data_IF_078834409715
#
_entry.id   IF_078834409715
#
_cell.length_a   1.000
_cell.length_b   1.000
_cell.length_c   1.000
_cell.angle_alpha   90.00
_cell.angle_beta   90.00
_cell.angle_gamma   90.00
#
_symmetry.space_group_name_H-M   'P 1'
#
loop_
_entity.id
_entity.type
_entity.pdbx_description
1 polymer ?
#
# COMPACT_ATOMS: atom_id res chain seq x y z
N UNK A 1 -21.26 61.57 -7.52
CA UNK A 1 -20.53 60.22 -6.91
C UNK A 1 -20.94 59.34 -7.10
N UNK A 2 -19.20 59.08 -7.56
CA UNK A 2 -18.17 58.86 -6.46
C UNK A 2 -18.40 57.97 -5.98
N UNK A 3 -17.52 56.60 -6.47
CA UNK A 3 -16.35 55.92 -6.13
C UNK A 3 -16.18 54.33 -7.05
N UNK A 4 -14.88 54.53 -7.91
CA UNK A 4 -14.00 54.29 -8.89
C UNK A 4 -13.20 53.12 -8.65
N UNK A 5 -12.57 52.46 -8.71
CA UNK A 5 -11.51 51.28 -8.36
C UNK A 5 -11.56 49.68 -7.66
N UNK A 6 -11.99 48.65 -7.69
CA UNK A 6 -10.67 48.02 -8.79
C UNK A 6 -10.82 46.62 -8.68
N UNK A 7 -11.26 45.78 -9.23
CA UNK A 7 -10.16 45.07 -10.36
C UNK A 7 -11.25 43.71 -10.79
N UNK A 8 -11.50 43.48 -12.24
CA UNK A 8 -11.87 42.55 -12.92
C UNK A 8 -10.86 42.60 -14.02
N UNK A 9 -11.14 41.42 -14.93
CA UNK A 9 -10.36 41.11 -15.95
C UNK A 9 -8.90 40.63 -16.41
N UNK A 10 -8.28 39.31 -15.78
CA UNK A 10 -8.13 38.42 -17.31
C UNK A 10 -6.92 38.90 -18.28
N UNK A 11 -5.87 38.76 -18.61
CA UNK A 11 -5.55 37.61 -19.63
C UNK A 11 -4.29 37.21 -19.73
N UNK A 12 -4.09 35.64 -19.97
CA UNK A 12 -3.36 34.59 -20.66
C UNK A 12 -1.89 35.67 -21.09
N UNK A 13 -0.84 34.24 -21.02
CA UNK A 13 -0.41 33.46 -21.63
C UNK A 13 0.96 33.35 -21.71
N UNK A 14 1.77 32.43 -21.18
CA UNK A 14 3.24 30.99 -21.26
C UNK A 14 3.92 31.46 -20.31
N UNK A 15 4.82 30.34 -20.29
CA UNK A 15 5.63 29.55 -19.29
C UNK A 15 7.28 29.11 -19.47
N UNK A 16 8.03 28.82 -19.12
CA UNK A 16 9.23 29.15 -17.86
C UNK A 16 10.29 29.55 -18.04
N UNK A 17 10.65 30.64 -17.69
CA UNK A 17 12.52 31.00 -17.92
C UNK A 17 12.44 30.14 -16.07
N UNK A 18 13.65 29.09 -16.41
CA UNK A 18 14.12 28.71 -15.19
C UNK A 18 15.90 29.63 -15.17
N UNK A 19 16.00 30.19 -14.34
CA UNK A 19 17.32 30.66 -13.95
C UNK A 19 17.75 30.46 -12.26
N UNK A 20 18.67 29.40 -12.48
CA UNK A 20 19.91 28.88 -11.13
C UNK A 20 20.19 29.95 -10.45
N UNK A 21 20.36 29.57 -9.46
CA UNK A 21 21.29 30.85 -8.29
C UNK A 21 22.81 31.09 -8.81
N UNK A 22 23.12 31.60 -8.28
CA UNK A 22 24.46 32.28 -8.82
C UNK A 22 25.54 31.85 -7.46
N UNK A 23 26.09 30.92 -8.32
CA UNK A 23 27.94 30.78 -8.31
C UNK A 23 28.52 30.75 -9.98
N UNK A 24 29.67 31.19 -9.34
CA UNK A 24 31.23 30.87 -8.56
C UNK A 24 31.67 31.92 -8.77
N UNK A 25 32.36 32.47 -7.66
CA UNK A 25 34.20 33.16 -7.78
C UNK A 25 34.86 32.25 -6.59
N UNK A 26 35.58 31.03 -7.03
CA UNK A 26 37.18 30.72 -6.21
C UNK A 26 37.63 31.90 -5.53
N UNK A 27 37.02 32.03 -4.49
CA UNK A 27 38.30 32.95 -3.36
C UNK A 27 39.46 31.91 -3.15
N UNK A 28 40.11 31.15 -3.64
CA UNK A 28 41.58 30.52 -3.29
C UNK A 28 42.55 31.86 -3.36
N UNK A 29 42.52 32.61 -2.18
CA UNK A 29 43.63 33.67 -2.00
C UNK A 29 44.35 33.27 -0.20
N UNK A 30 45.16 32.17 -0.19
CA UNK A 30 46.15 32.27 0.40
C UNK A 30 45.93 32.21 2.48
N UNK A 31 46.62 31.18 2.81
CA UNK A 31 46.68 31.82 4.56
C UNK A 31 47.61 32.56 4.47
N UNK A 32 46.80 33.14 5.86
CA UNK A 32 47.91 34.25 6.34
C UNK A 32 49.23 34.19 6.54
N UNK A 33 50.62 34.28 5.56
CA UNK A 33 51.59 33.73 5.64
C UNK A 33 51.95 34.15 7.22
N UNK A 34 52.59 32.66 7.31
CA UNK A 34 53.32 32.32 8.68
C UNK A 34 54.69 33.03 9.10
N UNK A 35 54.46 34.58 8.39
CA UNK A 35 56.16 35.24 8.27
C UNK A 35 56.17 35.93 10.05
N UNK A 36 56.71 35.56 10.82
CA UNK A 36 57.40 36.55 11.97
C UNK A 36 57.60 38.33 11.46
N UNK A 37 56.97 38.85 12.34
CA UNK A 37 57.08 40.11 12.02
C UNK A 37 58.06 40.48 12.55
N UNK A 38 59.35 41.69 11.93
CA UNK A 38 61.01 41.72 12.17
C UNK A 38 60.85 42.18 13.94
N UNK A 39 61.96 41.54 14.43
CA UNK A 39 61.88 42.52 15.96
C UNK A 39 61.75 43.81 16.19
N UNK A 40 60.54 44.14 17.16
CA UNK A 40 60.39 45.67 17.58
C UNK A 40 61.68 46.54 18.04
N UNK A 41 62.54 47.65 17.20
CA UNK A 41 63.14 48.10 17.53
C UNK A 41 63.23 48.42 18.82
N UNK A 42 63.88 48.62 19.62
CA UNK A 42 63.89 49.01 21.05
C UNK A 42 64.83 50.56 21.19
N UNK A 43 64.40 51.67 20.89
CA UNK A 43 65.03 53.01 21.06
C UNK A 43 65.95 52.81 22.16
N UNK A 44 67.66 53.19 21.86
CA UNK A 44 68.50 52.58 23.18
C UNK A 44 67.80 53.80 24.14
N UNK A 45 67.47 53.32 25.39
CA UNK A 45 67.25 54.41 26.47
C UNK A 45 68.24 56.30 25.82
N UNK A 46 67.97 57.00 25.73
CA UNK A 46 68.14 58.16 25.30
C UNK A 46 69.37 58.45 26.55
N UNK A 47 70.45 58.26 25.89
CA UNK A 47 71.84 58.77 27.26
C UNK A 47 72.02 60.04 27.44
N UNK A 48 70.80 60.31 28.28
CA UNK A 48 70.94 61.49 28.85
C UNK A 48 70.14 61.87 30.54
N UNK A 49 69.34 60.67 31.02
CA UNK A 49 68.49 61.43 32.04
C UNK A 49 68.95 61.06 32.82
N UNK A 50 69.50 61.98 33.63
CA UNK A 50 70.34 62.40 35.00
C UNK A 50 69.80 62.02 36.07
N UNK A 51 68.68 61.22 36.53
CA UNK A 51 67.96 60.49 37.22
C UNK A 51 68.46 61.51 38.20
N UNK A 52 69.33 61.97 39.37
CA UNK A 52 69.44 62.75 40.46
C UNK A 52 70.14 64.02 40.18
N UNK A 53 69.69 65.10 40.54
CA UNK A 53 70.93 65.91 40.24
C UNK A 53 71.79 65.79 41.48
N UNK A 54 72.97 65.50 41.21
CA UNK A 54 74.05 65.39 42.26
C UNK A 54 74.89 66.86 42.91
N UNK A 55 74.39 67.64 41.96
CA UNK A 55 74.88 69.06 42.21
C UNK A 55 74.05 70.34 43.03
N UNK A 56 73.24 70.08 42.60
CA UNK A 56 72.15 71.03 43.68
C UNK A 56 71.85 70.57 45.09
N UNK A 57 72.27 69.15 45.08
CA UNK A 57 71.79 68.37 46.58
C UNK A 57 73.08 68.56 47.37
N UNK A 58 74.32 68.49 46.55
CA UNK A 58 75.77 69.10 47.40
C UNK A 58 75.69 70.27 47.92
N UNK A 59 75.31 71.47 47.03
CA UNK A 59 74.81 72.79 47.45
C UNK A 59 73.94 73.14 48.13
N UNK A 60 72.66 72.75 48.18
CA UNK A 60 71.81 72.55 49.43
C UNK A 60 72.38 72.28 51.06
N UNK A 61 73.08 70.93 50.70
CA UNK A 61 73.72 70.63 52.14
C UNK A 61 74.51 71.77 52.59
N UNK A 62 75.92 71.90 51.49
CA UNK A 62 76.52 72.96 51.94
C UNK A 62 75.46 74.41 52.29
N UNK A 63 74.75 74.80 52.14
CA UNK A 63 73.93 75.65 52.48
C UNK A 63 73.48 75.55 53.94
N UNK A 64 73.66 74.89 54.27
CA UNK A 64 72.50 74.17 55.58
C UNK A 64 73.80 73.99 56.86
N UNK A 65 74.89 74.43 56.77
CA UNK A 65 75.81 73.73 57.30
C UNK A 65 76.87 72.50 57.54
N UNK A 66 76.37 71.44 56.65
CA UNK A 66 76.98 70.49 56.32
C UNK A 66 78.81 71.01 55.94
N UNK A 67 79.66 70.43 56.29
CA UNK A 67 80.95 70.27 55.84
C UNK A 67 80.95 69.52 53.91
N UNK A 68 81.78 70.34 53.33
CA UNK A 68 81.71 69.33 51.74
C UNK A 68 82.02 68.12 51.75
N UNK A 69 82.82 67.22 52.64
CA UNK A 69 82.98 66.39 52.64
C UNK A 69 81.94 65.14 53.08
N UNK A 70 80.92 65.63 54.38
CA UNK A 70 79.38 65.11 54.62
C UNK A 70 78.96 65.17 53.52
N UNK A 71 78.33 66.25 52.96
CA UNK A 71 77.60 66.37 51.63
C UNK A 71 77.84 65.48 50.62
N UNK A 72 79.05 65.42 50.09
CA UNK A 72 79.06 64.23 49.24
C UNK A 72 78.96 63.07 50.03
N UNK A 73 79.16 62.68 50.93
CA UNK A 73 79.14 61.22 51.45
C UNK A 73 77.63 60.96 51.41
N UNK A 74 76.55 62.01 52.09
CA UNK A 74 74.59 61.81 51.74
C UNK A 74 74.56 62.00 50.22
N UNK A 75 75.43 62.63 50.16
CA UNK A 75 74.58 62.10 48.24
C UNK A 75 75.08 60.99 47.50
N UNK A 76 76.34 60.26 47.51
CA UNK A 76 76.55 59.15 47.10
C UNK A 76 75.90 58.21 47.68
N UNK A 77 75.50 57.91 48.99
CA UNK A 77 74.34 57.11 49.63
C UNK A 77 73.01 57.50 49.36
N UNK A 78 72.32 58.63 48.91
CA UNK A 78 71.06 58.80 48.46
C UNK A 78 70.94 58.63 46.73
N UNK A 79 72.00 58.82 46.03
CA UNK A 79 72.02 58.46 44.77
C UNK A 79 71.96 56.27 44.70
N UNK A 80 72.79 55.55 45.56
CA UNK A 80 72.77 54.34 45.78
C UNK A 80 71.53 53.96 45.96
N UNK A 81 71.06 54.38 47.19
CA UNK A 81 69.52 54.02 47.44
C UNK A 81 68.82 54.44 46.32
N UNK A 82 68.45 55.47 45.66
CA UNK A 82 67.96 55.92 44.56
C UNK A 82 67.86 55.22 43.46
N UNK A 83 69.49 54.72 43.06
CA UNK A 83 69.27 53.46 41.42
C UNK A 83 68.97 52.00 42.03
N UNK A 84 69.27 51.72 43.44
CA UNK A 84 68.75 50.61 43.58
C UNK A 84 67.58 50.57 43.83
N UNK A 85 66.39 51.16 44.20
CA UNK A 85 65.17 51.73 44.17
C UNK A 85 64.63 51.42 42.76
N UNK A 86 65.10 52.52 41.67
CA UNK A 86 64.40 52.28 40.59
C UNK A 86 64.96 51.27 39.54
N UNK A 87 66.27 50.26 40.40
CA UNK A 87 66.50 49.15 39.69
C UNK A 87 64.97 48.14 39.79
N UNK A 88 64.90 47.86 40.87
CA UNK A 88 64.05 46.94 41.99
C UNK A 88 62.90 47.48 40.96
N UNK A 89 61.97 48.27 40.96
CA UNK A 89 61.00 49.22 40.38
C UNK A 89 60.86 48.87 38.91
N UNK A 90 61.79 48.85 38.04
CA UNK A 90 62.04 48.49 37.03
C UNK A 90 62.03 46.59 36.83
N UNK A 91 62.53 46.26 37.62
CA UNK A 91 62.25 44.58 37.41
C UNK A 91 61.15 44.53 37.67
N UNK A 92 60.02 44.68 38.06
CA UNK A 92 58.37 44.53 38.30
C UNK A 92 57.70 45.01 37.19
N UNK A 93 58.04 46.02 36.79
CA UNK A 93 57.93 46.89 35.71
C UNK A 93 57.59 46.11 33.86
N UNK A 94 56.68 45.25 33.62
CA UNK A 94 56.50 44.73 32.41
C UNK A 94 56.92 45.84 31.36
N UNK A 95 57.68 45.32 30.27
CA UNK A 95 57.50 46.19 29.43
C UNK A 95 56.56 46.17 28.44
N UNK A 96 55.78 47.45 27.61
CA UNK A 96 54.68 47.67 27.15
C UNK A 96 55.11 46.48 25.57
N UNK A 97 56.17 46.10 25.31
CA UNK A 97 56.88 44.95 24.25
C UNK A 97 56.17 43.84 24.72
N UNK A 98 56.57 43.62 25.94
CA UNK A 98 56.37 42.30 26.32
C UNK A 98 54.74 41.79 26.24
N UNK A 99 53.48 42.96 26.79
CA UNK A 99 52.12 42.88 26.79
C UNK A 99 51.58 42.88 26.03
N UNK A 100 52.36 43.53 24.63
CA UNK A 100 51.93 42.97 23.31
C UNK A 100 51.86 42.28 22.73
N UNK A 101 53.26 41.88 22.71
CA UNK A 101 53.88 39.93 22.01
C UNK A 101 53.30 38.96 22.78
N UNK A 102 52.69 39.21 24.06
CA UNK A 102 51.05 38.39 24.41
C UNK A 102 50.56 38.61 24.03
N UNK A 103 49.95 39.64 23.96
CA UNK A 103 48.38 39.81 23.58
C UNK A 103 48.15 39.36 22.33
N UNK A 104 49.61 39.71 21.25
CA UNK A 104 49.65 38.57 19.63
C UNK A 104 49.28 37.26 19.89
N UNK A 105 50.06 36.54 20.94
CA UNK A 105 50.36 35.13 21.09
C UNK A 105 48.91 34.57 21.13
N UNK A 106 48.56 35.07 22.39
CA UNK A 106 46.90 34.97 22.29
C UNK A 106 45.99 35.14 21.62
N UNK A 107 46.13 36.29 20.83
CA UNK A 107 45.18 36.52 19.91
C UNK A 107 45.52 35.30 18.81
N UNK A 108 46.65 35.09 18.16
CA UNK A 108 46.52 33.47 17.59
C UNK A 108 46.13 32.80 18.44
N UNK A 109 46.26 32.19 18.99
CA UNK A 109 45.70 31.16 19.76
C UNK A 109 44.19 31.29 19.85
N UNK A 110 43.11 32.11 19.89
CA UNK A 110 41.56 32.22 20.28
C UNK A 110 41.85 32.23 18.47
N UNK A 111 42.25 33.02 17.61
CA UNK A 111 41.86 32.30 15.90
C UNK A 111 41.96 30.96 15.84
N UNK A 112 42.81 30.47 15.95
CA UNK A 112 43.21 28.62 16.11
C UNK A 112 42.02 28.55 16.64
N UNK A 113 41.46 28.79 18.11
CA UNK A 113 40.45 27.51 18.40
C UNK A 113 39.44 28.10 17.87
N UNK A 114 38.91 29.23 17.37
CA UNK A 114 38.31 29.59 16.96
C UNK A 114 37.72 29.37 14.93
N UNK A 115 38.98 28.89 14.52
CA UNK A 115 39.62 27.87 13.17
C UNK A 115 38.58 26.66 13.61
N UNK A 116 39.18 26.18 14.37
CA UNK A 116 38.98 24.65 14.96
C UNK A 116 37.67 24.62 15.05
N UNK A 117 36.67 25.12 16.38
CA UNK A 117 35.47 25.44 17.20
C UNK A 117 34.72 25.21 15.27
N UNK A 118 34.76 25.81 14.77
CA UNK A 118 34.17 25.99 13.20
C UNK A 118 34.08 25.06 12.16
N UNK A 119 35.25 24.41 12.44
CA UNK A 119 35.77 23.10 11.47
C UNK A 119 34.87 22.12 12.46
N UNK A 120 34.54 21.73 13.97
CA UNK A 120 34.08 20.67 14.53
C UNK A 120 32.20 21.60 14.23
N UNK A 121 32.00 22.55 14.09
CA UNK A 121 30.65 22.92 14.12
C UNK A 121 30.01 22.41 12.66
N UNK A 122 31.44 22.65 11.57
CA UNK A 122 30.52 22.31 10.40
C UNK A 122 30.51 20.55 9.89
N UNK A 123 31.46 19.78 11.05
CA UNK A 123 31.64 18.20 10.47
C UNK A 123 30.15 18.39 11.39
N UNK A 124 29.94 18.25 12.47
CA UNK A 124 28.72 17.69 13.28
C UNK A 124 27.44 18.51 12.68
N UNK A 125 27.27 19.88 11.71
CA UNK A 125 26.27 20.32 10.96
C UNK A 125 25.96 19.29 9.97
N UNK A 126 27.59 18.53 9.22
CA UNK A 126 27.36 17.61 8.26
C UNK A 126 27.01 16.33 8.62
N UNK A 127 27.47 16.01 9.60
CA UNK A 127 26.79 14.40 10.36
C UNK A 127 25.54 14.75 10.32
N UNK A 128 25.34 15.63 11.42
CA UNK A 128 23.56 16.04 11.80
C UNK A 128 22.75 15.90 10.51
N UNK A 129 23.03 16.61 9.51
CA UNK A 129 22.15 16.49 8.31
C UNK A 129 21.98 15.33 7.11
N UNK A 130 23.40 14.16 7.52
CA UNK A 130 23.73 12.69 6.70
C UNK A 130 22.44 12.17 7.69
N UNK A 131 22.45 12.35 8.77
CA UNK A 131 21.51 11.51 9.74
C UNK A 131 20.00 11.91 9.72
N UNK A 132 19.37 12.76 9.45
CA UNK A 132 18.41 13.08 8.80
C UNK A 132 18.04 12.84 7.22
N UNK A 133 19.20 13.09 6.85
CA UNK A 133 18.69 12.60 5.21
C UNK A 133 18.53 10.87 5.04
N UNK A 134 19.28 10.12 6.17
CA UNK A 134 19.34 8.94 6.23
C UNK A 134 17.85 8.44 7.05
N UNK A 135 17.30 9.22 7.86
CA UNK A 135 16.22 8.69 8.65
C UNK A 135 14.92 9.03 7.90
N UNK A 136 15.08 10.01 6.80
CA UNK A 136 13.63 10.59 5.56
C UNK A 136 13.77 9.57 4.82
N UNK A 137 15.09 8.90 4.27
CA UNK A 137 14.93 8.19 3.39
C UNK A 137 14.44 6.51 3.75
N UNK A 138 14.76 6.41 5.27
CA UNK A 138 14.18 5.44 6.03
C UNK A 138 12.75 5.18 6.58
N UNK A 139 11.88 6.32 6.73
CA UNK A 139 10.85 6.79 6.51
C UNK A 139 10.43 6.62 5.59
N UNK A 140 10.83 6.69 4.57
CA UNK A 140 10.27 6.97 2.74
C UNK A 140 10.01 5.64 1.99
N UNK A 141 10.80 4.93 2.83
CA UNK A 141 11.47 3.99 2.58
C UNK A 141 10.21 2.70 3.39
N UNK A 142 9.94 2.92 4.50
CA UNK A 142 8.86 2.31 5.00
C UNK A 142 7.12 2.67 4.88
N UNK A 143 7.07 3.82 4.49
CA UNK A 143 5.82 4.45 4.04
C UNK A 143 5.50 3.45 2.53
N UNK A 144 6.30 3.17 1.86
CA UNK A 144 6.38 2.62 0.66
C UNK A 144 5.67 1.14 1.23
N UNK A 145 6.57 0.76 1.98
CA UNK A 145 6.59 -0.90 2.05
C UNK A 145 5.22 -1.19 2.56
N UNK A 146 4.87 -0.19 3.27
CA UNK A 146 3.44 -0.42 4.36
C UNK A 146 1.94 -0.21 3.06
N UNK A 147 2.42 0.57 2.27
CA UNK A 147 1.53 0.61 1.39
C UNK A 147 1.85 -0.38 0.57
N UNK A 148 2.39 -1.02 -0.04
CA UNK A 148 2.51 -2.13 -0.66
C UNK A 148 1.96 -3.68 0.40
N UNK A 149 2.38 -3.23 1.31
CA UNK A 149 1.79 -4.54 2.28
C UNK A 149 -0.01 -4.39 2.61
N UNK A 150 -0.43 -2.90 2.56
CA UNK A 150 -1.85 -2.99 2.60
C UNK A 150 -2.35 -3.07 1.03
N UNK A 151 -1.84 -2.77 0.49
CA UNK A 151 -1.91 -2.95 -1.02
C UNK A 151 -2.27 -4.57 -0.92
N UNK A 152 -1.19 -5.54 -0.53
CA UNK A 152 -0.98 -6.78 -0.94
C UNK A 152 -2.34 -7.60 0.11
N UNK A 153 -2.52 -7.11 1.07
CA UNK A 153 -3.56 -6.87 2.06
C UNK A 153 -5.25 -7.19 1.86
N UNK A 154 -5.51 -6.07 1.11
CA UNK A 154 -6.61 -5.44 0.25
C UNK A 154 -6.87 -6.76 -1.27
N UNK A 155 -5.65 -7.12 -1.57
CA UNK A 155 -6.06 -8.18 -2.77
C UNK A 155 -6.17 -9.39 -2.15
N UNK A 156 -5.35 -9.90 -1.43
CA UNK A 156 -5.68 -10.90 -0.80
C UNK A 156 -7.31 -10.94 -0.22
N UNK A 157 -7.44 -10.03 0.14
CA UNK A 157 -8.84 -9.67 1.26
C UNK A 157 -9.94 -9.99 -0.09
N UNK A 158 -9.77 -9.67 -1.06
CA UNK A 158 -10.77 -9.82 -2.50
C UNK A 158 -10.61 -11.09 -3.43
N UNK A 159 -9.25 -11.85 -2.72
CA UNK A 159 -9.54 -13.05 -3.55
C UNK A 159 -10.35 -13.56 -2.43
N UNK A 160 -10.15 -13.66 -1.29
CA UNK A 160 -10.91 -14.59 -0.32
C UNK A 160 -12.40 -14.28 -0.35
N UNK A 161 -12.69 -13.21 -0.64
CA UNK A 161 -14.14 -12.76 -0.43
C UNK A 161 -14.57 -13.47 -1.85
N UNK A 162 -13.87 -13.43 -2.93
CA UNK A 162 -14.20 -13.96 -4.45
C UNK A 162 -14.39 -15.24 -4.41
N UNK A 163 -13.78 -15.87 -3.97
CA UNK A 163 -13.70 -17.76 -3.16
C UNK A 163 -14.58 -17.82 -2.56
N UNK A 164 -14.70 -17.44 -1.44
CA UNK A 164 -15.98 -17.26 -0.41
C UNK A 164 -17.65 -17.18 -1.49
N UNK A 165 -17.39 -16.21 -2.21
CA UNK A 165 -19.17 -15.81 -3.23
C UNK A 165 -18.70 -17.65 -3.83
N UNK A 166 -17.76 -17.71 -4.22
CA UNK A 166 -17.68 -18.63 -5.57
C UNK A 166 -18.13 -20.10 -5.01
N UNK A 167 -17.63 -20.40 -3.62
CA UNK A 167 -18.15 -21.49 -2.64
C UNK A 167 -19.04 -21.58 -1.96
N UNK A 168 -20.15 -20.23 -2.11
CA UNK A 168 -21.13 -19.96 -1.73
C UNK A 168 -22.59 -20.59 -2.95
N UNK A 169 -21.89 -19.66 -3.75
CA UNK A 169 -22.56 -19.53 -5.22
C UNK A 169 -22.41 -21.83 -6.09
N UNK A 170 -21.39 -22.30 -5.36
CA UNK A 170 -21.32 -23.72 -5.71
C UNK A 170 -22.07 -24.03 -4.73
N UNK A 171 -22.20 -24.04 -3.32
CA UNK A 171 -23.14 -24.59 -2.22
C UNK A 171 -24.83 -24.42 -3.11
N UNK A 172 -24.70 -23.41 -3.42
CA UNK A 172 -25.79 -23.13 -4.20
C UNK A 172 -26.57 -23.95 -4.95
N UNK A 173 -25.49 -24.16 -6.17
CA UNK A 173 -26.13 -24.89 -6.87
C UNK A 173 -26.15 -26.77 -6.53
N UNK A 174 -25.92 -26.61 -5.81
CA UNK A 174 -25.30 -28.46 -4.90
C UNK A 174 -26.67 -28.21 -4.31
N UNK A 175 -27.41 -26.99 -3.70
CA UNK A 175 -28.81 -27.73 -2.71
C UNK A 175 -29.81 -27.08 -3.94
N UNK A 176 -29.31 -26.62 -5.09
CA UNK A 176 -30.24 -26.74 -6.18
C UNK A 176 -30.46 -28.08 -6.74
N UNK A 177 -29.52 -28.48 -7.18
CA UNK A 177 -29.17 -30.32 -7.40
C UNK A 177 -30.28 -31.15 -6.98
N UNK A 178 -29.94 -31.01 -5.25
CA UNK A 178 -30.56 -32.08 -3.94
C UNK A 178 -31.91 -31.70 -4.31
N UNK A 179 -32.05 -30.62 -4.21
CA UNK A 179 -33.85 -30.28 -4.33
C UNK A 179 -34.58 -30.67 -5.87
N UNK A 180 -33.64 -30.58 -6.86
CA UNK A 180 -34.03 -30.85 -8.12
C UNK A 180 -34.12 -32.76 -7.90
N UNK A 181 -33.22 -33.12 -7.86
CA UNK A 181 -33.37 -34.65 -6.98
C UNK A 181 -34.58 -34.97 -6.33
N UNK A 182 -34.85 -34.44 -5.43
CA UNK A 182 -36.13 -34.90 -4.66
C UNK A 182 -37.57 -34.58 -5.11
N UNK A 183 -37.32 -33.69 -6.06
CA UNK A 183 -38.87 -33.01 -6.74
C UNK A 183 -38.93 -34.17 -8.06
N UNK A 184 -37.95 -34.66 -8.42
CA UNK A 184 -37.96 -35.85 -9.53
C UNK A 184 -38.57 -37.06 -8.88
N UNK A 185 -37.62 -37.29 -7.48
CA UNK A 185 -38.22 -38.78 -6.64
C UNK A 185 -39.70 -38.86 -6.41
N UNK A 186 -40.72 -37.52 -5.58
CA UNK A 186 -41.46 -36.88 -5.44
C UNK A 186 -42.15 -36.91 -6.78
N UNK A 187 -41.43 -36.78 -8.07
CA UNK A 187 -42.97 -36.95 -9.19
C UNK A 187 -43.10 -38.28 -9.58
N UNK A 188 -41.90 -39.05 -9.54
CA UNK A 188 -41.90 -40.77 -9.82
C UNK A 188 -42.62 -41.06 -8.87
N UNK A 189 -42.82 -41.05 -7.51
CA UNK A 189 -43.71 -41.57 -5.89
C UNK A 189 -44.78 -41.10 -6.40
N UNK A 190 -45.43 -40.13 -7.18
CA UNK A 190 -47.18 -39.30 -7.38
C UNK A 190 -47.39 -40.12 -8.69
N UNK A 191 -46.53 -40.55 -9.42
CA UNK A 191 -47.08 -41.25 -10.88
C UNK A 191 -47.41 -42.65 -10.00
N UNK A 192 -46.80 -43.25 -9.28
CA UNK A 192 -46.60 -44.77 -8.77
C UNK A 192 -47.78 -44.60 -8.29
N UNK A 193 -48.15 -43.98 -7.20
CA UNK A 193 -49.74 -43.70 -6.38
C UNK A 193 -50.96 -43.50 -7.34
N UNK A 194 -50.58 -42.41 -8.40
CA UNK A 194 -51.55 -42.60 -9.60
C UNK A 194 -52.20 -43.94 -10.34
N UNK A 195 -50.98 -44.57 -10.59
CA UNK A 195 -50.93 -46.17 -11.30
C UNK A 195 -51.31 -46.58 -10.42
N UNK A 196 -51.03 -46.90 -9.39
CA UNK A 196 -51.76 -47.73 -7.77
C UNK A 196 -53.13 -47.66 -7.84
N UNK A 197 -53.86 -46.52 -7.93
CA UNK A 197 -54.93 -46.05 -8.10
C UNK A 197 -56.03 -46.11 -9.21
N UNK A 198 -55.62 -45.81 -10.51
CA UNK A 198 -55.71 -46.24 -11.88
C UNK A 198 -55.79 -48.06 -11.66
N UNK A 199 -55.04 -48.67 -11.33
CA UNK A 199 -55.13 -50.29 -11.09
C UNK A 199 -56.14 -50.72 -10.26
N UNK A 200 -56.48 -50.17 -8.95
CA UNK A 200 -57.35 -50.43 -8.08
C UNK A 200 -58.81 -49.73 -8.71
N UNK A 201 -58.80 -48.94 -9.38
CA UNK A 201 -60.26 -48.54 -10.13
C UNK A 201 -60.67 -50.20 -11.68
N UNK A 202 -59.46 -49.97 -12.16
CA UNK A 202 -59.66 -51.81 -13.51
C UNK A 202 -59.64 -52.37 -12.58
N UNK A 203 -59.25 -53.05 -11.47
CA UNK A 203 -59.52 -54.25 -10.73
C UNK A 203 -61.27 -54.28 -9.60
N UNK A 204 -61.21 -53.26 -9.51
CA UNK A 204 -62.79 -52.74 -9.20
C UNK A 204 -63.82 -52.57 -9.94
N UNK A 205 -63.26 -52.55 -11.05
CA UNK A 205 -64.40 -52.44 -12.19
C UNK A 205 -64.51 -53.66 -12.49
N UNK A 206 -63.44 -54.90 -13.02
CA UNK A 206 -63.34 -56.36 -13.13
C UNK A 206 -63.81 -56.98 -12.75
N UNK A 207 -64.09 -56.93 -11.09
CA UNK A 207 -64.76 -57.56 -9.87
C UNK A 207 -66.34 -57.60 -10.62
N UNK A 208 -66.87 -56.26 -10.31
CA UNK A 208 -67.93 -55.89 -11.02
C UNK A 208 -68.39 -56.57 -12.19
N UNK A 209 -67.90 -56.25 -13.22
CA UNK A 209 -68.18 -56.73 -14.45
C UNK A 209 -68.12 -58.41 -14.08
N UNK A 210 -67.49 -59.19 -13.73
CA UNK A 210 -67.88 -60.73 -13.20
C UNK A 210 -68.92 -61.29 -12.47
N UNK A 211 -68.96 -60.16 -11.74
CA UNK A 211 -70.44 -60.01 -11.01
C UNK A 211 -71.63 -60.48 -11.57
N UNK A 212 -71.50 -59.04 -12.58
CA UNK A 212 -72.89 -58.97 -13.50
C UNK A 212 -72.72 -60.22 -14.42
N UNK A 213 -71.70 -60.58 -15.40
CA UNK A 213 -71.94 -62.21 -15.79
C UNK A 213 -72.30 -63.47 -15.51
N UNK A 214 -71.46 -63.22 -14.07
CA UNK A 214 -72.49 -64.50 -13.29
C UNK A 214 -73.69 -64.37 -13.32
N UNK A 215 -74.15 -62.94 -12.68
CA UNK A 215 -75.60 -63.26 -12.19
C UNK A 215 -76.45 -62.87 -13.77
N UNK A 216 -76.20 -62.54 -14.95
CA UNK A 216 -76.74 -62.68 -16.05
C UNK A 216 -76.87 -64.30 -16.54
N UNK A 217 -75.82 -65.60 -16.30
CA UNK A 217 -75.22 -66.65 -16.62
C UNK A 217 -76.89 -67.23 -15.52
N UNK A 218 -76.66 -67.05 -13.90
CA UNK A 218 -77.79 -67.37 -12.97
C UNK A 218 -79.29 -67.27 -13.79
N UNK A 219 -79.66 -66.02 -14.34
CA UNK A 219 -80.75 -65.18 -14.55
C UNK A 219 -81.21 -66.15 -15.83
N UNK A 220 -80.15 -66.47 -16.82
CA UNK A 220 -80.37 -67.34 -18.04
C UNK A 220 -80.55 -68.82 -17.77
N UNK A 221 -79.94 -69.24 -16.59
CA UNK A 221 -80.11 -70.76 -16.45
C UNK A 221 -81.51 -70.70 -15.55
N UNK A 222 -82.01 -70.01 -14.94
CA UNK A 222 -83.46 -69.64 -14.05
C UNK A 222 -84.47 -69.72 -15.43
N UNK A 223 -84.11 -68.88 -16.10
CA UNK A 223 -84.97 -69.01 -17.44
C UNK A 223 -85.23 -70.04 -18.34
N UNK A 224 -83.90 -70.28 -18.70
CA UNK A 224 -84.29 -72.05 -19.64
C UNK A 224 -84.71 -72.90 -18.15
N UNK A 225 -84.13 -73.04 -17.11
CA UNK A 225 -85.09 -74.07 -15.79
C UNK A 225 -86.50 -73.88 -15.77
N UNK A 226 -86.65 -72.91 -15.43
CA UNK A 226 -88.44 -72.37 -15.94
C UNK A 226 -88.52 -73.24 -17.18
N UNK A 227 -88.65 -73.05 -18.59
CA UNK A 227 -89.10 -73.35 -19.80
C UNK A 227 -88.65 -74.78 -19.31
N UNK A 228 -87.84 -74.99 -18.84
CA UNK A 228 -86.98 -76.76 -18.84
C UNK A 228 -88.18 -77.61 -17.99
N UNK A 229 -88.55 -77.09 -17.07
CA UNK A 229 -89.70 -77.72 -15.99
C UNK A 229 -91.23 -77.46 -16.27
N UNK A 230 -91.12 -76.61 -17.39
CA UNK A 230 -92.33 -77.20 -17.94
C UNK A 230 -92.80 -77.75 -18.99
N UNK A 231 -91.81 -78.04 -19.66
CA UNK A 231 -91.98 -78.91 -21.25
C UNK A 231 -91.32 -80.52 -21.03
N UNK A 232 -92.04 -81.57 -21.04
CA UNK A 232 -92.66 -83.04 -20.81
C UNK A 232 -91.30 -83.60 -21.83
N UNK A 233 -90.42 -84.27 -21.64
CA UNK A 233 -90.57 -85.98 -21.48
C UNK A 233 -89.65 -86.65 -23.17
N UNK A 234 -89.23 -87.49 -23.22
CA UNK A 234 -88.63 -88.48 -23.98
C UNK A 234 -88.44 -88.60 -25.80
N UNK A 235 -86.89 -88.66 -25.58
CA UNK A 235 -85.81 -89.96 -25.94
C UNK A 235 -86.70 -90.72 -27.30
N UNK A 236 -85.10 -91.01 -27.89
CA UNK A 236 -84.83 -92.13 -29.03
C UNK A 236 -84.37 -91.92 -30.22
N UNK A 237 -83.87 -92.17 -30.80
CA UNK A 237 -81.82 -93.04 -30.85
C UNK A 237 -81.21 -93.00 -31.98
N UNK A 238 -80.48 -92.60 -31.96
CA UNK A 238 -79.13 -93.31 -32.76
C UNK A 238 -78.87 -92.76 -34.04
N UNK A 239 -77.10 -92.67 -34.15
CA UNK A 239 -76.81 -93.17 -35.46
C UNK A 239 -75.95 -91.57 -36.72
N UNK A 240 -74.55 -92.19 -36.63
CA UNK A 240 -73.99 -91.16 -37.57
C UNK A 240 -72.72 -91.12 -37.84
N UNK A 241 -71.29 -91.61 -38.51
CA UNK A 241 -70.25 -91.73 -38.38
C UNK A 241 -69.77 -91.07 -39.16
N UNK A 242 -68.50 -90.08 -39.41
CA UNK A 242 -67.52 -90.12 -40.49
C UNK A 242 -67.11 -88.42 -40.16
N UNK A 243 -66.00 -88.18 -39.92
CA UNK A 243 -64.39 -88.32 -40.76
C UNK A 243 -63.84 -87.33 -42.17
N UNK A 244 -63.17 -87.09 -41.52
CA UNK A 244 -62.08 -86.12 -42.65
C UNK A 244 -62.46 -84.30 -43.23
N UNK A 245 -61.54 -83.94 -43.97
CA UNK A 245 -60.13 -84.12 -44.02
C UNK A 245 -59.66 -82.57 -45.03
N UNK A 246 -58.60 -81.81 -44.60
CA UNK A 246 -58.05 -81.36 -45.95
C UNK A 246 -58.87 -79.94 -46.39
N UNK A 247 -57.89 -79.00 -46.81
CA UNK A 247 -57.80 -78.32 -47.79
C UNK A 247 -58.10 -76.72 -47.72
N UNK A 248 -57.02 -75.95 -47.33
CA UNK A 248 -55.69 -75.26 -48.83
C UNK A 248 -56.30 -74.17 -49.26
N UNK A 249 -55.52 -73.00 -49.66
CA UNK A 249 -55.47 -72.04 -50.34
C UNK A 249 -55.61 -70.29 -49.33
N UNK A 250 -54.83 -69.76 -49.63
CA UNK A 250 -54.30 -68.65 -50.19
C UNK A 250 -55.12 -67.76 -50.64
N UNK A 251 -54.46 -66.20 -50.35
CA UNK A 251 -53.15 -65.40 -51.13
C UNK A 251 -53.43 -64.31 -50.06
N UNK A 252 -52.09 -63.23 -50.63
CA UNK A 252 -51.86 -62.14 -50.48
C UNK A 252 -51.60 -60.85 -49.51
N UNK A 253 -50.20 -61.01 -48.63
CA UNK A 253 -49.50 -60.11 -49.48
C UNK A 253 -49.91 -58.53 -49.09
N UNK A 254 -49.43 -57.15 -48.73
CA UNK A 254 -48.00 -56.95 -48.94
C UNK A 254 -47.15 -56.50 -47.44
N UNK A 255 -45.81 -56.79 -47.51
CA UNK A 255 -44.69 -55.67 -47.71
C UNK A 255 -45.07 -54.75 -46.39
N UNK A 256 -43.84 -54.73 -45.70
CA UNK A 256 -42.35 -55.17 -45.52
C UNK A 256 -41.03 -53.99 -45.24
N UNK A 257 -40.64 -54.70 -44.74
CA UNK A 257 -39.00 -53.99 -43.80
C UNK A 257 -39.16 -53.01 -43.30
N UNK A 258 -38.22 -52.43 -42.32
CA UNK A 258 -36.51 -53.00 -41.74
C UNK A 258 -35.62 -52.32 -42.48
N UNK A 259 -34.84 -51.87 -41.70
CA UNK A 259 -33.22 -51.69 -41.98
C UNK A 259 -32.73 -50.35 -40.94
N UNK A 260 -32.59 -50.50 -39.93
CA UNK A 260 -31.37 -49.96 -38.82
C UNK A 260 -30.53 -49.67 -40.20
N UNK A 261 -29.18 -48.32 -39.17
CA UNK A 261 -28.29 -48.48 -39.36
C UNK A 261 -27.21 -47.21 -40.17
N UNK A 262 -26.65 -46.41 -39.24
CA UNK A 262 -25.08 -46.08 -39.21
C UNK A 262 -24.88 -44.88 -39.93
N UNK A 263 -24.43 -44.02 -38.84
CA UNK A 263 -24.09 -42.36 -39.20
C UNK A 263 -22.76 -41.81 -39.84
N UNK A 264 -22.36 -40.55 -39.96
CA UNK A 264 -21.39 -40.42 -39.69
C UNK A 264 -21.01 -38.87 -40.02
N UNK A 265 -20.11 -38.19 -39.46
CA UNK A 265 -19.66 -36.83 -38.98
C UNK A 265 -18.94 -35.61 -40.68
N UNK A 266 -18.99 -34.86 -40.41
CA UNK A 266 -18.28 -33.47 -41.01
C UNK A 266 -19.11 -32.16 -40.78
N UNK A 267 -18.77 -31.53 -39.84
CA UNK A 267 -18.00 -30.01 -40.16
C UNK A 267 -18.31 -28.97 -41.37
N UNK A 268 -18.50 -27.97 -40.72
CA UNK A 268 -18.86 -26.88 -41.95
C UNK A 268 -18.86 -25.51 -40.89
N UNK A 269 -18.05 -24.89 -40.60
CA UNK A 269 -18.03 -23.33 -40.24
C UNK A 269 -18.70 -22.59 -41.12
N UNK A 270 -19.30 -21.22 -40.41
CA UNK A 270 -18.61 -19.89 -40.46
C UNK A 270 -20.19 -19.01 -39.55
N UNK A 271 -20.00 -17.90 -39.10
CA UNK A 271 -20.54 -16.69 -38.46
C UNK A 271 -21.23 -16.40 -38.28
N UNK A 272 -21.98 -15.71 -36.79
CA UNK A 272 -21.32 -14.50 -36.53
C UNK A 272 -22.42 -13.85 -36.34
N UNK A 273 -22.45 -12.97 -35.21
CA UNK A 273 -23.50 -11.99 -34.43
C UNK A 273 -24.02 -12.10 -33.28
N UNK A 274 -23.40 -11.59 -32.11
CA UNK A 274 -24.07 -10.66 -31.65
C UNK A 274 -23.91 -9.29 -31.35
N UNK A 275 -25.14 -8.31 -31.45
CA UNK A 275 -24.68 -7.78 -30.11
C UNK A 275 -25.96 -7.69 -29.30
N UNK A 276 -25.45 -7.24 -27.94
CA UNK A 276 -26.06 -6.14 -27.14
C UNK A 276 -27.79 -6.66 -26.72
N UNK A 277 -27.60 -6.73 -25.29
CA UNK A 277 -28.35 -6.11 -24.49
C UNK A 277 -27.91 -6.05 -22.42
N UNK A 278 -27.03 -5.12 -22.52
CA UNK A 278 -26.05 -5.07 -21.24
C UNK A 278 -27.56 -4.01 -20.93
N UNK A 279 -27.92 -3.98 -19.33
CA UNK A 279 -28.58 -3.14 -18.87
C UNK A 279 -27.44 -3.10 -17.75
N UNK A 280 -27.74 -1.76 -17.50
CA UNK A 280 -26.68 -0.60 -16.90
C UNK A 280 -27.05 -0.27 -15.64
N UNK A 281 -26.85 -0.90 -14.74
CA UNK A 281 -27.05 0.01 -12.59
C UNK A 281 -26.06 1.12 -12.72
N UNK A 282 -26.40 2.43 -12.76
CA UNK A 282 -25.88 3.86 -12.39
C UNK A 282 -25.78 4.21 -11.07
N UNK A 283 -25.10 3.73 -10.35
CA UNK A 283 -24.52 4.70 -8.52
C UNK A 283 -24.32 6.15 -9.15
N UNK A 284 -24.99 7.42 -8.38
CA UNK A 284 -24.50 8.57 -8.42
C UNK A 284 -23.12 8.88 -7.29
N UNK A 285 -22.23 9.11 -7.24
CA UNK A 285 -21.46 10.91 -7.03
C UNK A 285 -20.21 11.33 -8.13
N UNK A 286 -20.33 12.62 -8.43
CA UNK A 286 -20.01 13.29 -8.63
C UNK A 286 -18.94 12.87 -9.53
N UNK A 287 -18.77 13.53 -10.87
CA UNK A 287 -18.08 14.05 -11.91
C UNK A 287 -17.14 12.82 -12.75
N UNK A 288 -17.65 13.30 -13.91
CA UNK A 288 -17.23 12.71 -15.68
C UNK A 288 -16.86 11.09 -15.52
N UNK A 289 -17.35 10.73 -16.77
CA UNK A 289 -18.06 9.55 -17.06
C UNK A 289 -16.45 9.09 -17.89
N UNK A 290 -16.05 8.39 -17.35
CA UNK A 290 -14.93 6.97 -18.76
C UNK A 290 -15.87 5.45 -18.54
N UNK A 291 -16.06 4.98 -19.63
CA UNK A 291 -16.49 3.58 -19.88
C UNK A 291 -15.57 3.06 -20.37
N UNK A 292 -15.47 2.19 -19.74
CA UNK A 292 -15.16 0.53 -20.63
C UNK A 292 -15.97 -0.48 -20.76
N UNK A 293 -15.99 -1.26 -22.20
CA UNK A 293 -17.08 -1.82 -21.66
C UNK A 293 -16.47 -3.45 -21.81
N UNK A 294 -17.54 -4.36 -20.86
CA UNK A 294 -17.51 -5.46 -21.05
C UNK A 294 -17.01 -5.94 -22.59
#
# INVERSE_FOLDING_TARGET
MGNAAANAAMNSAAPPSTSDPSTPASASSAPPSSSPPPPPSVPPSAPGDYRFDTYRLVRYLESRGFTRPQAVIVMHTMNELLSAAVVRAQADMITQTDVDNETYLYKAALAELGLELKMVRQSDHASLKSELDRIAQDLATLAQRSRDDISTIKSDIQIDLNNRKSEIREDAKLMDMRLQEVNNKLTVLCSDIKTDVEMMKFDATKDVLVRLFFMAVVVLVVLTGVNSVTGWGSAAESGGSKKGSSGSGSVGSLAGKGGAGAGKAGDGDKKGGNPSGAETVIIMDAGAQKRFNL
#
